data_IF_176637762310
#
_entry.id   IF_176637762310
#
_cell.length_a   1.000
_cell.length_b   1.000
_cell.length_c   1.000
_cell.angle_alpha   90.00
_cell.angle_beta   90.00
_cell.angle_gamma   90.00
#
_symmetry.space_group_name_H-M   'P 1'
#
loop_
_entity.id
_entity.type
_entity.pdbx_description
1 polymer ?
#
# COMPACT_ATOMS: atom_id res chain seq x y z
N UNK A 1 16.72 75.73 7.69
CA UNK A 1 16.22 75.01 8.45
C UNK A 1 16.12 73.34 7.94
N UNK A 2 16.45 72.59 8.70
CA UNK A 2 16.32 70.92 8.89
C UNK A 2 15.38 70.28 7.99
N UNK A 3 14.97 69.26 7.68
CA UNK A 3 14.86 67.80 7.99
C UNK A 3 15.65 67.11 7.95
N UNK A 4 15.92 66.16 9.33
CA UNK A 4 16.26 65.11 10.00
C UNK A 4 15.56 63.84 9.28
N UNK A 5 16.34 63.07 8.38
CA UNK A 5 15.45 61.76 8.26
C UNK A 5 16.13 60.29 8.98
N UNK A 6 15.47 59.86 9.79
CA UNK A 6 15.48 58.71 10.49
C UNK A 6 16.14 57.29 10.27
N UNK A 7 17.31 56.87 10.98
CA UNK A 7 17.88 55.67 10.93
C UNK A 7 16.73 54.43 11.17
N UNK A 8 16.66 53.70 10.08
CA UNK A 8 15.45 52.46 10.62
C UNK A 8 16.24 51.09 10.81
N UNK A 9 16.22 51.36 12.41
CA UNK A 9 16.92 49.83 13.05
C UNK A 9 15.89 49.10 12.94
N UNK A 10 16.34 47.82 12.18
CA UNK A 10 15.51 46.16 12.16
C UNK A 10 16.00 46.11 13.19
N UNK A 11 15.98 45.38 14.55
CA UNK A 11 15.93 44.85 15.29
C UNK A 11 15.63 43.29 15.06
N UNK A 12 16.00 42.27 14.56
CA UNK A 12 15.82 41.52 14.39
C UNK A 12 15.52 40.33 15.61
N UNK A 13 14.02 39.70 15.99
CA UNK A 13 14.52 39.01 17.17
C UNK A 13 14.42 37.68 16.59
N UNK A 14 15.69 37.02 17.01
CA UNK A 14 16.26 35.53 16.77
C UNK A 14 15.62 34.80 18.67
N UNK A 15 14.66 33.99 18.01
CA UNK A 15 14.05 33.47 19.27
C UNK A 15 14.85 32.09 19.46
N UNK A 16 16.20 31.86 20.22
CA UNK A 16 16.71 31.06 19.98
C UNK A 16 16.25 30.01 21.15
N UNK A 17 15.45 28.96 20.89
CA UNK A 17 15.37 28.08 21.33
C UNK A 17 15.82 26.82 21.83
N UNK A 18 16.63 27.32 22.96
CA UNK A 18 17.24 26.54 23.68
C UNK A 18 16.99 25.38 23.90
N UNK A 19 16.87 24.39 23.70
CA UNK A 19 17.00 22.98 24.67
C UNK A 19 16.27 22.58 25.41
N UNK A 20 14.85 22.75 25.60
CA UNK A 20 14.63 22.18 26.81
C UNK A 20 14.20 20.49 26.66
N UNK A 21 15.25 20.10 26.73
CA UNK A 21 15.55 18.74 27.31
C UNK A 21 15.30 18.43 28.58
N UNK A 22 14.30 18.79 29.13
CA UNK A 22 14.29 17.81 30.60
C UNK A 22 12.68 17.67 30.97
N UNK A 23 11.80 16.61 30.98
CA UNK A 23 10.78 15.82 30.80
C UNK A 23 10.84 16.01 32.00
N UNK A 24 9.45 16.15 33.15
CA UNK A 24 9.21 16.50 34.47
C UNK A 24 9.28 14.59 34.81
N UNK A 25 9.85 13.88 35.39
CA UNK A 25 9.60 13.11 35.95
C UNK A 25 11.37 13.30 37.31
N UNK A 26 10.86 13.45 38.30
CA UNK A 26 12.01 13.31 39.43
C UNK A 26 12.33 12.03 39.36
N UNK A 27 13.62 11.62 39.94
CA UNK A 27 14.06 10.54 40.36
C UNK A 27 14.25 10.65 41.73
N UNK A 28 13.82 9.74 42.50
CA UNK A 28 13.44 9.72 43.57
C UNK A 28 15.02 8.89 44.31
N UNK A 29 15.70 9.77 45.24
CA UNK A 29 17.01 9.79 45.68
C UNK A 29 17.45 8.18 46.14
N UNK A 30 18.10 7.53 46.06
CA UNK A 30 19.37 6.91 46.71
C UNK A 30 20.65 6.26 46.20
N UNK A 31 21.85 6.51 46.90
CA UNK A 31 22.75 6.11 47.40
C UNK A 31 24.01 5.02 46.48
N UNK A 32 24.61 5.80 45.99
CA UNK A 32 26.25 5.08 45.94
C UNK A 32 26.61 3.89 45.45
N UNK A 33 27.77 3.42 44.98
CA UNK A 33 28.62 2.60 44.29
C UNK A 33 27.94 2.01 43.60
N UNK A 34 27.53 2.12 42.18
CA UNK A 34 27.62 1.43 40.65
C UNK A 34 28.58 2.25 39.83
N UNK A 35 29.26 1.33 39.15
CA UNK A 35 29.52 2.23 37.61
C UNK A 35 27.80 2.94 36.72
N UNK A 36 27.80 3.65 36.39
CA UNK A 36 26.54 4.12 35.65
C UNK A 36 26.79 3.43 34.09
N UNK A 37 25.20 2.88 34.47
CA UNK A 37 25.03 1.28 33.17
C UNK A 37 25.02 2.97 32.02
N UNK A 38 25.68 1.90 31.03
CA UNK A 38 25.44 2.60 29.82
C UNK A 38 24.36 2.81 29.46
N UNK A 39 24.48 4.71 29.11
CA UNK A 39 23.45 5.22 28.85
C UNK A 39 22.48 4.42 27.75
N UNK A 40 21.41 4.63 28.22
CA UNK A 40 19.63 3.44 28.13
C UNK A 40 19.71 4.60 26.64
N UNK A 41 20.31 4.41 25.71
CA UNK A 41 19.86 4.77 24.06
C UNK A 41 18.40 4.25 23.80
N UNK A 42 17.22 5.02 24.42
CA UNK A 42 16.27 5.05 23.89
C UNK A 42 15.63 5.98 22.62
N UNK A 43 14.91 5.60 22.04
CA UNK A 43 14.89 5.71 20.31
C UNK A 43 13.65 7.07 20.68
N UNK A 44 14.11 8.10 20.26
CA UNK A 44 12.82 9.02 20.41
C UNK A 44 12.18 9.51 18.96
N UNK A 45 10.58 9.47 19.64
CA UNK A 45 9.10 9.61 19.06
C UNK A 45 9.98 10.99 17.60
N UNK A 46 9.38 10.74 16.62
CA UNK A 46 9.65 11.60 15.75
C UNK A 46 8.40 12.35 15.70
N UNK A 47 6.94 12.12 15.95
CA UNK A 47 5.59 12.36 15.96
C UNK A 47 5.90 14.38 16.20
N UNK A 48 6.08 14.45 17.28
CA UNK A 48 6.44 15.87 17.75
C UNK A 48 6.94 16.77 16.65
N UNK A 49 8.08 16.64 16.19
CA UNK A 49 9.11 17.58 15.42
C UNK A 49 8.02 17.13 14.18
N UNK A 50 7.20 15.97 13.17
CA UNK A 50 7.02 16.42 12.22
C UNK A 50 5.65 17.00 12.26
N UNK A 51 5.19 17.41 13.67
CA UNK A 51 3.68 17.65 13.31
C UNK A 51 4.11 19.37 13.77
N UNK A 52 5.60 19.56 14.51
CA UNK A 52 5.69 21.06 14.30
C UNK A 52 5.82 21.75 12.54
N UNK A 53 6.66 20.84 11.62
CA UNK A 53 6.53 21.06 10.28
C UNK A 53 5.25 21.96 9.77
N UNK A 54 4.30 21.24 10.40
CA UNK A 54 2.77 21.73 10.06
C UNK A 54 2.51 23.33 10.23
N UNK A 55 2.76 23.58 11.26
CA UNK A 55 3.09 25.05 11.58
C UNK A 55 3.97 25.93 11.47
N UNK A 56 5.05 25.55 10.06
CA UNK A 56 5.98 26.40 9.79
C UNK A 56 5.67 26.42 8.24
N UNK A 57 4.59 25.78 7.78
CA UNK A 57 4.02 25.84 6.35
C UNK A 57 2.91 27.35 6.40
N UNK A 58 2.53 27.67 5.17
CA UNK A 58 1.98 28.71 4.71
C UNK A 58 0.29 28.14 5.00
N UNK A 59 -0.50 28.65 5.69
CA UNK A 59 -2.16 28.15 5.91
C UNK A 59 -2.98 28.55 4.48
N UNK A 60 -2.74 29.47 4.10
CA UNK A 60 -3.71 30.19 3.20
C UNK A 60 -3.09 30.13 1.81
N UNK A 61 -2.73 28.96 1.69
CA UNK A 61 -2.32 28.73 -0.23
C UNK A 61 -3.52 27.92 -0.64
N UNK A 62 -3.79 28.60 -2.14
CA UNK A 62 -4.90 27.41 -2.63
C UNK A 62 -4.58 25.95 -2.83
N UNK A 63 -5.36 24.78 -2.65
CA UNK A 63 -4.94 23.78 -2.81
C UNK A 63 -4.60 23.78 -3.87
N UNK A 64 -3.47 22.89 -4.13
CA UNK A 64 -2.59 22.24 -5.63
C UNK A 64 -4.22 21.24 -6.57
N UNK A 65 -4.45 22.46 -7.78
CA UNK A 65 -5.51 21.97 -8.63
C UNK A 65 -4.67 20.66 -9.45
N UNK A 66 -5.38 19.36 -9.17
CA UNK A 66 -4.97 18.40 -9.57
C UNK A 66 -6.18 17.44 -10.70
N UNK A 67 -7.03 18.85 -10.92
CA UNK A 67 -8.41 18.78 -11.45
C UNK A 67 -8.41 17.77 -12.59
N UNK A 68 -7.43 18.47 -13.65
CA UNK A 68 -7.57 18.46 -15.50
C UNK A 68 -7.11 17.39 -15.71
N UNK A 69 -6.14 16.61 -15.25
CA UNK A 69 -5.53 15.46 -15.04
C UNK A 69 -6.20 14.08 -14.66
N UNK A 70 -6.83 14.49 -13.52
CA UNK A 70 -7.86 13.63 -13.07
C UNK A 70 -9.20 13.69 -14.16
N UNK A 71 -9.52 14.30 -14.51
CA UNK A 71 -11.04 14.99 -15.45
C UNK A 71 -10.00 14.15 -16.92
N UNK A 72 -9.35 14.04 -17.54
CA UNK A 72 -8.69 13.25 -18.61
C UNK A 72 -8.93 11.91 -18.49
N UNK A 73 -8.57 11.27 -17.01
CA UNK A 73 -8.58 9.55 -16.72
C UNK A 73 -9.54 9.47 -16.90
N UNK A 74 -10.72 9.86 -15.87
CA UNK A 74 -11.94 9.54 -16.02
C UNK A 74 -12.61 9.39 -17.51
N UNK A 75 -12.56 10.28 -18.11
CA UNK A 75 -13.16 10.45 -19.42
C UNK A 75 -12.24 9.43 -20.29
N UNK A 76 -11.01 9.52 -20.73
CA UNK A 76 -10.42 8.37 -21.29
C UNK A 76 -11.38 6.71 -20.48
N UNK A 77 -11.55 6.67 -19.33
CA UNK A 77 -11.65 5.17 -18.60
C UNK A 77 -13.40 4.87 -19.12
N UNK A 78 -14.57 6.01 -19.11
CA UNK A 78 -15.38 6.12 -19.87
C UNK A 78 -16.04 5.55 -20.85
N UNK A 79 -14.85 6.14 -21.75
CA UNK A 79 -14.89 5.99 -23.43
C UNK A 79 -14.32 4.67 -23.38
N UNK A 80 -13.36 3.61 -22.86
CA UNK A 80 -12.45 2.52 -22.93
C UNK A 80 -13.90 1.50 -22.41
N UNK A 81 -14.28 1.58 -21.44
CA UNK A 81 -15.57 0.71 -20.61
C UNK A 81 -16.78 0.61 -21.88
N UNK A 82 -17.25 2.06 -22.31
CA UNK A 82 -18.31 1.20 -22.90
C UNK A 82 -17.85 1.07 -24.71
N UNK A 83 -16.36 1.20 -24.77
CA UNK A 83 -16.17 0.79 -26.18
C UNK A 83 -15.94 -1.12 -25.66
N UNK A 84 -15.35 -1.60 -24.37
CA UNK A 84 -15.30 -3.21 -24.30
C UNK A 84 -16.75 -3.28 -23.97
N UNK A 85 -17.95 -2.92 -23.95
CA UNK A 85 -19.09 -3.26 -23.71
C UNK A 85 -20.00 -3.36 -24.65
N UNK A 86 -19.43 -2.75 -26.14
CA UNK A 86 -20.19 -3.42 -27.27
C UNK A 86 -19.49 -3.75 -27.98
N UNK A 87 -18.31 -4.16 -27.83
CA UNK A 87 -17.28 -4.42 -28.59
C UNK A 87 -17.59 -6.47 -28.84
N UNK A 88 -17.58 -6.99 -29.75
CA UNK A 88 -18.17 -8.54 -29.45
C UNK A 88 -17.15 -9.52 -30.31
N UNK A 89 -15.95 -8.91 -30.67
CA UNK A 89 -14.70 -9.46 -31.36
C UNK A 89 -14.06 -10.24 -30.55
N UNK A 90 -13.63 -11.49 -30.55
CA UNK A 90 -12.08 -11.71 -30.30
C UNK A 90 -11.23 -11.87 -30.96
N UNK A 91 -9.91 -11.53 -30.91
CA UNK A 91 -8.77 -12.05 -32.36
C UNK A 91 -7.73 -12.17 -31.35
N UNK A 92 -7.58 -13.93 -31.09
CA UNK A 92 -6.51 -14.27 -30.06
C UNK A 92 -5.22 -14.50 -30.12
N UNK A 93 -4.79 -14.41 -31.70
CA UNK A 93 -4.11 -15.72 -32.19
C UNK A 93 -2.78 -14.99 -32.07
N UNK A 94 -2.83 -13.79 -32.39
CA UNK A 94 -1.16 -13.09 -32.65
C UNK A 94 -1.36 -12.20 -31.14
N UNK A 95 -0.15 -12.49 -30.44
CA UNK A 95 0.28 -12.09 -29.28
C UNK A 95 1.27 -11.07 -29.51
N UNK A 96 0.85 -9.61 -29.11
CA UNK A 96 1.63 -8.42 -29.36
C UNK A 96 3.20 -8.27 -28.90
N UNK A 97 3.44 -9.16 -28.14
CA UNK A 97 4.82 -8.71 -27.48
C UNK A 97 4.91 -10.47 -26.72
N UNK A 98 6.44 -10.76 -27.00
CA UNK A 98 6.95 -11.94 -26.16
C UNK A 98 8.20 -11.43 -26.06
N UNK A 99 8.11 -11.31 -24.26
CA UNK A 99 9.66 -10.62 -23.07
C UNK A 99 9.98 -11.60 -22.83
N UNK A 100 11.14 -11.76 -22.85
CA UNK A 100 12.63 -13.14 -21.87
C UNK A 100 12.39 -12.04 -21.01
N UNK A 101 11.84 -11.89 -19.73
CA UNK A 101 11.78 -11.82 -18.57
C UNK A 101 13.02 -11.89 -18.20
N UNK A 102 13.81 -12.77 -18.16
CA UNK A 102 15.13 -13.24 -17.67
C UNK A 102 14.75 -13.46 -16.02
N UNK A 103 13.48 -14.14 -15.80
CA UNK A 103 12.65 -14.62 -14.58
C UNK A 103 13.46 -15.95 -14.68
N UNK A 104 14.10 -16.32 -13.29
CA UNK A 104 14.76 -17.75 -13.10
C UNK A 104 13.96 -18.60 -13.15
N UNK A 105 12.39 -18.49 -12.38
CA UNK A 105 11.30 -19.31 -12.13
C UNK A 105 9.94 -18.87 -12.89
N UNK A 106 10.21 -18.11 -12.82
CA UNK A 106 9.48 -17.48 -14.14
C UNK A 106 8.39 -16.41 -13.53
N UNK A 107 7.15 -15.68 -14.28
CA UNK A 107 6.27 -14.73 -13.81
C UNK A 107 5.47 -15.18 -12.91
N UNK A 108 5.25 -14.95 -11.28
CA UNK A 108 4.38 -15.50 -10.83
C UNK A 108 2.83 -14.46 -10.58
N UNK A 109 3.05 -13.19 -10.90
CA UNK A 109 1.82 -12.31 -10.70
C UNK A 109 2.33 -10.74 -11.78
N UNK A 110 1.13 -11.03 -12.44
CA UNK A 110 0.92 -9.42 -13.87
C UNK A 110 -0.23 -8.45 -13.24
N UNK A 111 0.16 -7.59 -13.36
CA UNK A 111 -0.59 -6.35 -13.56
C UNK A 111 -0.43 -5.30 -14.46
N UNK A 112 -0.98 -5.33 -15.25
CA UNK A 112 -1.48 -4.19 -16.63
C UNK A 112 -1.54 -2.67 -16.13
N UNK A 113 -0.77 -1.67 -16.53
CA UNK A 113 -1.09 -0.35 -16.16
C UNK A 113 -2.62 0.17 -16.51
N UNK A 114 -3.33 0.61 -16.44
CA UNK A 114 -4.69 1.01 -17.12
C UNK A 114 -4.53 2.20 -17.73
N UNK A 115 -3.55 2.95 -17.69
CA UNK A 115 -3.47 4.55 -18.33
C UNK A 115 -1.89 4.52 -19.52
N UNK A 116 -1.52 3.79 -18.95
CA UNK A 116 0.44 3.81 -19.49
C UNK A 116 0.41 2.34 -20.10
N UNK A 117 1.35 2.10 -20.95
CA UNK A 117 1.51 0.79 -21.67
C UNK A 117 2.20 0.35 -21.04
N UNK A 118 2.12 0.05 -19.57
CA UNK A 118 3.27 -0.32 -18.49
C UNK A 118 2.59 -2.20 -18.16
N UNK A 119 3.68 -2.87 -18.10
CA UNK A 119 3.44 -4.09 -17.34
C UNK A 119 4.42 -4.34 -16.52
N UNK A 120 3.84 -4.51 -15.32
CA UNK A 120 4.53 -5.12 -13.84
C UNK A 120 4.35 -6.31 -13.41
N UNK A 121 5.68 -7.19 -13.70
CA UNK A 121 5.55 -8.44 -13.00
C UNK A 121 6.28 -8.72 -11.84
N UNK A 122 6.01 -9.71 -11.08
CA UNK A 122 6.95 -10.36 -9.79
C UNK A 122 7.22 -11.87 -10.03
N UNK A 123 8.70 -11.81 -9.78
CA UNK A 123 9.68 -13.21 -10.27
C UNK A 123 9.75 -13.62 -8.57
N UNK A 124 10.16 -14.79 -8.34
CA UNK A 124 10.91 -15.55 -7.54
C UNK A 124 12.39 -15.64 -7.41
N UNK A 125 13.38 -14.90 -7.91
CA UNK A 125 14.37 -14.63 -8.63
C UNK A 125 15.59 -15.58 -7.17
N UNK A 126 15.48 -16.56 -6.47
CA UNK A 126 14.88 -17.42 -5.90
C UNK A 126 16.56 -16.70 -4.72
N UNK A 127 16.77 -15.54 -4.52
CA UNK A 127 17.40 -14.44 -4.30
C UNK A 127 16.43 -13.42 -2.22
N UNK A 128 15.17 -14.31 -2.36
CA UNK A 128 14.52 -13.40 -1.59
C UNK A 128 14.08 -12.18 -1.99
N UNK A 129 12.71 -12.27 -1.60
CA UNK A 129 12.14 -10.55 -1.45
C UNK A 129 11.44 -10.37 -2.78
N UNK A 130 10.91 -11.03 -3.47
CA UNK A 130 9.95 -10.76 -4.60
C UNK A 130 10.48 -9.63 -5.57
N UNK A 131 11.38 -10.02 -6.76
CA UNK A 131 11.88 -9.14 -7.44
C UNK A 131 10.30 -8.94 -7.79
N UNK A 132 10.68 -6.88 -8.26
CA UNK A 132 9.55 -6.32 -9.64
C UNK A 132 9.77 -6.10 -10.13
N UNK A 133 9.42 -5.77 -11.38
CA UNK A 133 10.27 -5.56 -13.26
C UNK A 133 8.87 -4.91 -13.74
N UNK A 134 9.36 -3.51 -13.99
CA UNK A 134 7.90 -2.48 -14.20
C UNK A 134 8.75 -2.57 -16.58
N UNK A 135 7.85 -2.60 -16.96
CA UNK A 135 8.25 -3.02 -18.76
C UNK A 135 7.35 -1.54 -19.47
N UNK A 136 7.72 -1.09 -20.28
CA UNK A 136 7.33 -0.37 -21.47
C UNK A 136 6.90 -1.45 -22.56
N UNK A 137 5.59 -1.91 -22.69
CA UNK A 137 5.35 -2.80 -23.87
C UNK A 137 5.23 -1.89 -24.85
N UNK A 138 5.48 -0.90 -25.31
CA UNK A 138 5.16 -0.12 -26.79
C UNK A 138 6.83 -0.31 -26.82
N UNK A 139 7.87 0.56 -25.85
CA UNK A 139 8.59 0.48 -26.94
C UNK A 139 9.90 -0.58 -26.05
N UNK A 140 9.19 -1.24 -25.81
CA UNK A 140 10.07 -2.59 -25.61
C UNK A 140 11.14 -2.42 -24.83
N UNK A 141 10.69 -1.27 -23.50
CA UNK A 141 12.12 -1.27 -22.26
C UNK A 141 11.93 -1.75 -21.28
N UNK A 142 12.90 -2.08 -20.45
CA UNK A 142 12.74 -2.10 -18.62
C UNK A 142 13.14 -0.69 -18.03
N UNK A 143 11.56 -0.19 -17.79
CA UNK A 143 11.71 1.15 -16.99
C UNK A 143 12.54 0.83 -15.55
N UNK A 144 12.26 -0.26 -14.88
CA UNK A 144 12.72 -0.23 -13.74
C UNK A 144 12.99 -1.56 -13.13
N UNK A 145 13.41 -1.90 -11.75
CA UNK A 145 13.71 -3.38 -11.40
C UNK A 145 13.95 -3.19 -9.68
N UNK A 146 13.44 -3.71 -8.83
CA UNK A 146 14.01 -3.70 -7.35
C UNK A 146 13.23 -5.16 -6.88
N UNK A 147 13.75 -5.23 -5.77
CA UNK A 147 12.71 -6.16 -4.30
C UNK A 147 12.22 -5.61 -3.90
N UNK A 148 11.00 -6.04 -3.46
CA UNK A 148 9.45 -5.95 -2.48
C UNK A 148 10.44 -5.75 -0.90
N UNK A 149 11.73 -6.71 -0.92
CA UNK A 149 11.85 -6.97 0.38
C UNK A 149 13.64 -7.46 0.28
N UNK A 150 14.04 -7.39 1.68
CA UNK A 150 15.90 -8.14 1.64
C UNK A 150 15.42 -9.89 2.08
N UNK A 151 14.16 -10.05 2.89
CA UNK A 151 13.66 -11.12 3.39
C UNK A 151 13.54 -12.46 2.33
N UNK A 152 13.91 -13.51 2.71
CA UNK A 152 14.01 -14.78 2.10
C UNK A 152 12.84 -15.63 2.08
N UNK A 153 12.27 -16.16 1.12
CA UNK A 153 11.45 -17.30 1.21
C UNK A 153 9.96 -16.94 1.56
N UNK A 154 9.71 -15.36 0.84
CA UNK A 154 8.06 -15.23 0.61
C UNK A 154 8.12 -14.34 -0.94
N UNK A 155 6.99 -15.24 -1.85
CA UNK A 155 6.61 -14.92 -3.03
C UNK A 155 5.43 -13.97 -2.51
N UNK A 156 5.51 -13.10 -4.52
CA UNK A 156 4.20 -11.70 -3.97
C UNK A 156 3.04 -12.21 -4.52
N UNK A 157 1.91 -12.49 -3.33
CA UNK A 157 0.81 -12.96 -3.64
C UNK A 157 0.11 -12.21 -4.97
N UNK A 158 -0.14 -10.99 -4.41
CA UNK A 158 -0.54 -9.99 -5.67
C UNK A 158 -0.31 -9.07 -5.92
N UNK A 159 -0.51 -8.56 -6.97
CA UNK A 159 -0.06 -6.62 -7.40
C UNK A 159 -1.56 -6.02 -7.67
N UNK A 160 -1.51 -4.71 -7.20
CA UNK A 160 -2.64 -4.37 -7.40
C UNK A 160 -1.92 -2.60 -7.38
N UNK A 161 -2.86 -1.67 -8.04
CA UNK A 161 -2.98 -0.40 -7.81
C UNK A 161 -4.13 0.48 -7.39
N UNK A 162 -3.50 1.33 -5.89
CA UNK A 162 -4.33 1.68 -5.18
C UNK A 162 -3.54 3.58 -4.87
N UNK A 163 -4.36 3.73 -6.51
CA UNK A 163 -3.89 5.22 -6.82
C UNK A 163 -1.92 5.12 -7.09
N UNK A 164 -1.27 4.47 -6.40
CA UNK A 164 0.33 3.75 -6.39
C UNK A 164 0.06 2.42 -6.44
N UNK A 165 1.45 2.00 -6.53
CA UNK A 165 1.78 0.56 -6.77
C UNK A 165 1.59 -0.41 -5.60
N UNK A 166 0.87 -1.31 -5.34
CA UNK A 166 0.81 -2.06 -3.89
C UNK A 166 1.31 -3.31 -4.21
N UNK A 167 2.18 -4.14 -3.81
CA UNK A 167 2.60 -5.29 -3.79
C UNK A 167 2.60 -5.97 -2.24
N UNK A 168 1.97 -7.36 -2.24
CA UNK A 168 1.85 -7.98 -1.26
C UNK A 168 2.11 -9.41 -1.30
N UNK A 169 3.07 -9.59 0.07
CA UNK A 169 3.26 -11.08 0.41
C UNK A 169 2.62 -11.39 2.06
N UNK A 170 1.70 -11.10 1.95
CA UNK A 170 0.90 -11.29 3.40
C UNK A 170 1.63 -10.23 4.07
N UNK A 171 2.27 -9.59 4.44
CA UNK A 171 2.45 -7.96 4.90
C UNK A 171 2.24 -6.92 2.79
N UNK A 172 1.65 -6.15 3.44
CA UNK A 172 1.49 -4.93 2.12
C UNK A 172 2.05 -3.85 2.09
N UNK A 173 2.70 -3.35 0.46
CA UNK A 173 3.86 -2.43 0.89
C UNK A 173 3.36 -1.68 -0.35
N UNK A 174 3.25 -0.01 -0.18
CA UNK A 174 2.64 0.79 -1.22
C UNK A 174 3.96 1.31 -1.57
N UNK A 175 4.19 1.68 -2.76
CA UNK A 175 5.52 1.82 -3.49
C UNK A 175 4.78 3.15 -4.28
N UNK A 176 5.74 4.12 -4.21
CA UNK A 176 5.79 5.36 -5.27
C UNK A 176 6.82 5.95 -5.75
N UNK A 177 6.88 6.29 -6.95
CA UNK A 177 7.57 6.33 -8.16
C UNK A 177 8.32 4.99 -8.23
N UNK A 178 7.57 4.01 -8.85
CA UNK A 178 7.88 2.81 -9.35
C UNK A 178 8.18 2.72 -10.31
N UNK A 179 7.92 3.45 -11.45
CA UNK A 179 8.24 3.25 -13.05
C UNK A 179 9.25 4.33 -13.46
N UNK A 180 9.97 5.15 -12.09
CA UNK A 180 11.17 5.72 -12.35
C UNK A 180 12.41 4.78 -11.59
N UNK A 181 13.69 4.38 -12.56
CA UNK A 181 14.66 4.00 -12.14
C UNK A 181 15.62 4.07 -11.33
N UNK A 182 15.21 3.25 -10.33
CA UNK A 182 16.05 3.71 -8.92
C UNK A 182 15.57 5.26 -7.69
N UNK A 183 14.40 5.11 -8.34
CA UNK A 183 13.53 6.15 -7.23
C UNK A 183 12.10 5.72 -6.55
N UNK A 184 12.07 4.20 -6.52
CA UNK A 184 11.52 3.93 -6.44
C UNK A 184 11.54 4.18 -4.45
N UNK A 185 10.23 4.39 -3.95
CA UNK A 185 10.23 4.55 -2.56
C UNK A 185 8.94 4.07 -1.67
N UNK A 186 9.33 3.51 -0.84
CA UNK A 186 8.16 2.44 0.62
C UNK A 186 7.53 3.76 0.84
N UNK A 187 5.90 4.16 0.76
CA UNK A 187 5.20 4.64 1.07
C UNK A 187 5.04 4.58 2.75
N UNK A 188 4.29 3.37 2.21
CA UNK A 188 3.76 2.83 4.00
C UNK A 188 3.96 0.96 4.26
N UNK A 189 4.11 0.48 4.96
CA UNK A 189 3.86 -1.35 5.00
C UNK A 189 3.54 -1.71 6.39
N UNK A 190 2.85 -2.65 6.06
CA UNK A 190 1.38 -3.42 7.55
C UNK A 190 1.55 -4.50 6.67
N UNK A 191 1.40 -5.55 7.85
CA UNK A 191 1.13 -7.04 8.00
C UNK A 191 -1.05 -7.09 7.85
N UNK A 192 -1.18 -7.50 6.66
CA UNK A 192 -2.86 -7.83 6.13
C UNK A 192 -3.24 -8.81 6.51
N UNK A 193 -1.95 -9.57 7.86
CA UNK A 193 -2.74 -10.69 7.96
C UNK A 193 -2.24 -10.46 10.04
N UNK A 194 -3.28 -10.48 10.77
CA UNK A 194 -2.07 -10.81 12.16
C UNK A 194 -2.38 -12.19 13.00
N UNK A 195 -2.30 -12.75 13.65
CA UNK A 195 -2.39 -13.44 14.92
C UNK A 195 -1.66 -14.99 14.53
N UNK A 196 -0.78 -14.81 13.28
CA UNK A 196 -0.71 -16.22 12.68
C UNK A 196 0.65 -16.23 12.94
N UNK A 197 1.53 -17.50 13.56
CA UNK A 197 3.00 -17.76 13.35
C UNK A 197 3.52 -18.73 12.87
N UNK A 198 2.85 -18.49 11.73
CA UNK A 198 3.65 -20.06 11.08
C UNK A 198 3.81 -19.37 9.27
N UNK A 199 5.05 -19.61 9.06
CA UNK A 199 5.73 -19.78 7.66
C UNK A 199 4.91 -19.50 6.40
N UNK A 200 4.04 -20.48 6.52
CA UNK A 200 2.65 -20.25 5.26
C UNK A 200 1.51 -20.31 5.64
N UNK A 201 0.83 -19.17 5.24
CA UNK A 201 -0.23 -18.43 5.28
C UNK A 201 -0.21 -17.98 3.16
N UNK A 202 -0.73 -18.57 2.79
CA UNK A 202 -0.76 -18.39 1.16
C UNK A 202 -1.75 -17.27 1.24
N UNK A 203 -0.93 -15.79 1.44
CA UNK A 203 -1.84 -14.64 1.45
C UNK A 203 -2.71 -14.46 -0.03
N UNK A 204 -4.09 -13.88 0.40
CA UNK A 204 -5.12 -14.24 -0.44
C UNK A 204 -5.25 -12.48 -0.29
N UNK A 205 -5.22 -11.63 -0.73
CA UNK A 205 -5.38 -9.87 -0.75
C UNK A 205 -6.73 -9.30 -2.08
N UNK A 206 -7.29 -8.69 -1.81
CA UNK A 206 -7.75 -8.10 -2.55
C UNK A 206 -8.35 -6.34 -2.10
N UNK A 207 -8.55 -5.83 -3.30
CA UNK A 207 -9.05 -4.10 -3.01
C UNK A 207 -9.84 -3.99 -3.40
N UNK A 208 -10.64 -2.68 -2.48
CA UNK A 208 -11.73 -2.06 -3.09
C UNK A 208 -11.30 -0.49 -3.27
N UNK A 209 -11.49 0.06 -4.71
CA UNK A 209 -10.99 1.41 -5.04
C UNK A 209 -11.98 2.65 -4.46
N UNK A 210 -13.32 2.18 -4.28
CA UNK A 210 -14.72 2.79 -4.30
C UNK A 210 -14.30 3.21 -2.70
N UNK A 211 -14.19 2.10 -1.86
CA UNK A 211 -14.85 2.64 -0.20
C UNK A 211 -13.40 2.49 0.45
N UNK A 212 -12.21 2.46 -0.37
CA UNK A 212 -10.89 2.42 0.79
C UNK A 212 -10.43 0.99 1.44
N UNK A 213 -11.52 0.05 1.01
CA UNK A 213 -11.46 -1.27 1.75
C UNK A 213 -10.36 -2.18 1.19
N UNK A 214 -9.55 -3.12 1.77
CA UNK A 214 -8.55 -4.03 1.58
C UNK A 214 -9.02 -5.27 2.28
N UNK A 215 -9.13 -6.52 1.34
CA UNK A 215 -9.83 -7.84 2.36
C UNK A 215 -8.54 -8.49 2.10
N UNK A 216 -8.15 -9.41 3.58
CA UNK A 216 -7.02 -10.53 3.51
C UNK A 216 -7.15 -11.32 3.56
N UNK A 217 -7.15 -12.52 3.57
CA UNK A 217 -7.23 -13.65 4.03
C UNK A 217 -6.08 -14.75 3.89
N UNK A 218 -5.75 -15.74 3.74
CA UNK A 218 -5.37 -17.27 3.46
C UNK A 218 -5.54 -18.48 4.11
N UNK A 219 -4.39 -19.19 4.73
CA UNK A 219 -4.29 -20.17 5.70
C UNK A 219 -4.35 -19.86 7.12
N UNK A 220 -5.71 -18.79 6.84
CA UNK A 220 -6.24 -18.33 8.39
C UNK A 220 -8.02 -18.48 8.92
N UNK A 221 -7.81 -18.46 10.10
CA UNK A 221 -9.62 -18.68 10.19
C UNK A 221 -10.35 -17.64 10.45
N UNK A 222 -9.52 -16.54 9.92
CA UNK A 222 -10.48 -15.33 9.20
C UNK A 222 -10.66 -14.36 8.23
N UNK A 223 -11.10 -13.69 7.94
CA UNK A 223 -10.91 -12.62 6.53
C UNK A 223 -11.03 -11.39 7.37
N UNK A 224 -9.63 -10.77 7.74
CA UNK A 224 -9.54 -9.09 7.99
C UNK A 224 -9.66 -8.25 6.99
N UNK A 225 -10.71 -6.87 7.31
CA UNK A 225 -11.42 -6.04 6.66
C UNK A 225 -10.40 -5.39 6.96
N UNK A 226 -10.12 -4.27 6.02
CA UNK A 226 -8.92 -3.23 6.20
C UNK A 226 -9.21 -1.73 5.87
N UNK A 227 -9.74 -0.86 6.42
CA UNK A 227 -9.94 0.75 6.08
C UNK A 227 -8.28 1.33 5.64
N UNK A 228 -8.11 1.40 4.48
CA UNK A 228 -6.64 2.49 4.17
C UNK A 228 -6.68 3.96 4.18
N UNK A 229 -7.41 3.93 4.65
CA UNK A 229 -8.26 6.04 4.58
C UNK A 229 -7.29 6.08 6.26
N UNK A 230 -8.14 4.68 6.91
CA UNK A 230 -7.51 5.36 8.60
C UNK A 230 -6.31 4.22 8.96
N UNK A 231 -5.65 3.60 8.18
CA UNK A 231 -4.46 3.11 7.90
C UNK A 231 -4.82 1.66 9.55
N UNK A 232 -6.45 0.98 9.29
CA UNK A 232 -6.58 0.60 10.82
C UNK A 232 -7.28 -0.95 9.94
N UNK A 233 -7.63 -2.25 11.09
CA UNK A 233 -8.25 -2.41 10.86
C UNK A 233 -9.63 -2.82 11.76
N UNK A 234 -10.62 -2.67 10.83
CA UNK A 234 -12.40 -2.52 10.70
C UNK A 234 -12.59 -3.93 11.45
N UNK A 235 -12.73 -4.63 10.92
CA UNK A 235 -13.40 -6.18 11.33
C UNK A 235 -12.01 -7.06 10.87
N UNK A 236 -12.87 -8.50 11.90
CA UNK A 236 -12.34 -9.57 11.26
C UNK A 236 -13.01 -10.74 11.81
N UNK A 237 -13.72 -10.96 10.13
CA UNK A 237 -14.90 -12.17 9.84
C UNK A 237 -14.67 -13.57 10.03
N UNK A 238 -14.48 -14.38 10.49
CA UNK A 238 -14.75 -15.50 11.51
C UNK A 238 -15.26 -16.42 10.27
N UNK A 239 -14.00 -17.41 9.49
CA UNK A 239 -14.63 -18.30 9.14
C UNK A 239 -15.58 -18.89 9.22
N UNK A 240 -17.17 -19.69 8.82
CA UNK A 240 -17.79 -20.39 9.25
C UNK A 240 -17.36 -22.04 9.23
N UNK A 241 -16.29 -22.41 8.22
CA UNK A 241 -15.62 -23.53 7.71
C UNK A 241 -14.36 -23.68 8.24
N UNK A 242 -13.61 -25.22 8.05
CA UNK A 242 -12.13 -24.98 8.83
C UNK A 242 -11.30 -24.96 7.60
N UNK A 243 -11.74 -24.88 6.28
CA UNK A 243 -11.33 -24.96 4.66
C UNK A 243 -10.46 -23.57 4.61
N UNK A 244 -9.79 -23.19 4.46
CA UNK A 244 -8.93 -21.90 4.15
C UNK A 244 -9.64 -21.61 2.71
N UNK A 245 -9.28 -20.01 2.44
CA UNK A 245 -9.87 -19.17 1.25
C UNK A 245 -8.98 -19.57 0.38
N UNK A 246 -8.58 -19.84 -1.15
CA UNK A 246 -8.14 -19.45 -2.28
C UNK A 246 -8.27 -18.30 -2.59
N UNK A 247 -8.96 -17.63 -2.97
CA UNK A 247 -9.29 -16.73 -3.44
C UNK A 247 -10.33 -15.83 -3.14
N UNK A 248 -10.03 -14.17 -3.41
CA UNK A 248 -10.94 -13.09 -3.01
C UNK A 248 -11.37 -12.03 -4.25
N UNK A 249 -12.45 -12.04 -4.21
CA UNK A 249 -12.76 -10.88 -5.59
C UNK A 249 -13.84 -9.67 -5.07
N UNK A 250 -13.12 -8.42 -4.49
CA UNK A 250 -13.75 -7.21 -3.93
C UNK A 250 -14.48 -6.91 -5.16
N UNK A 251 -16.21 -6.70 -4.75
CA UNK A 251 -16.77 -5.77 -5.64
C UNK A 251 -15.84 -4.32 -6.08
N UNK A 252 -15.96 -4.11 -7.59
CA UNK A 252 -15.73 -2.86 -7.67
C UNK A 252 -16.51 -1.95 -7.67
N UNK A 253 -18.17 -2.36 -7.50
CA UNK A 253 -19.07 -1.33 -7.94
C UNK A 253 -20.23 -0.77 -6.59
N UNK A 254 -20.00 -2.22 -6.15
CA UNK A 254 -20.98 -2.74 -4.48
C UNK A 254 -19.87 -2.38 -3.36
N UNK A 255 -19.59 -0.90 -2.42
CA UNK A 255 -18.87 -1.11 -1.45
C UNK A 255 -18.82 -1.97 -0.66
N UNK A 256 -18.24 -2.41 0.21
CA UNK A 256 -18.36 -4.13 1.37
C UNK A 256 -18.78 -4.80 1.11
N UNK A 257 -19.11 -5.17 -0.29
CA UNK A 257 -19.13 -6.57 -1.10
C UNK A 257 -17.89 -7.41 -1.30
N UNK A 258 -17.40 -8.17 -1.15
CA UNK A 258 -16.76 -9.30 -1.90
C UNK A 258 -17.55 -10.76 -1.57
N UNK A 259 -16.24 -11.78 -2.65
CA UNK A 259 -16.67 -12.97 -2.84
C UNK A 259 -15.25 -13.78 -2.47
N UNK A 260 -15.27 -14.81 -1.76
CA UNK A 260 -14.44 -15.38 -1.18
C UNK A 260 -14.28 -17.07 -1.53
N UNK A 261 -13.30 -17.77 -2.87
CA UNK A 261 -13.32 -19.11 -2.65
C UNK A 261 -12.50 -19.77 -2.06
N UNK A 262 -13.38 -20.95 -1.62
CA UNK A 262 -12.51 -21.98 -0.48
C UNK A 262 -12.26 -23.27 -0.97
N UNK A 263 -10.86 -23.73 -0.22
CA UNK A 263 -10.42 -25.12 -0.71
C UNK A 263 -11.27 -26.25 -0.44
N UNK A 264 -12.55 -26.28 -0.40
CA UNK A 264 -13.09 -27.08 -0.50
C UNK A 264 -13.99 -26.87 -1.41
N UNK A 265 -13.84 -26.09 -3.14
CA UNK A 265 -14.76 -25.97 -4.00
C UNK A 265 -15.86 -24.97 -3.75
N UNK A 266 -16.09 -24.72 -2.23
CA UNK A 266 -17.74 -23.74 -2.44
C UNK A 266 -17.06 -22.06 -2.74
N UNK A 267 -17.87 -21.55 -3.15
CA UNK A 267 -17.85 -19.87 -3.08
C UNK A 267 -18.70 -19.46 -2.27
N UNK A 268 -18.37 -17.93 -1.43
CA UNK A 268 -19.30 -17.70 -0.44
C UNK A 268 -19.44 -15.98 -0.93
N UNK A 269 -19.91 -15.39 -0.31
CA UNK A 269 -20.52 -13.91 -0.86
C UNK A 269 -20.61 -13.24 0.65
N UNK A 270 -20.08 -12.17 0.77
CA UNK A 270 -20.18 -11.70 2.01
C UNK A 270 -20.23 -9.85 1.97
N UNK A 271 -20.97 -9.26 2.67
CA UNK A 271 -21.33 -7.81 2.93
C UNK A 271 -20.81 -7.53 4.34
N UNK A 272 -19.66 -7.03 4.21
CA UNK A 272 -19.37 -6.01 5.76
C UNK A 272 -20.49 -5.06 6.31
N UNK A 273 -21.27 -4.49 5.86
CA UNK A 273 -22.21 -3.71 6.52
C UNK A 273 -23.33 -4.87 7.17
N UNK A 274 -23.68 -5.70 7.19
CA UNK A 274 -24.25 -6.86 7.89
C UNK A 274 -23.25 -7.14 9.00
N UNK A 275 -24.22 -7.42 10.15
CA UNK A 275 -23.96 -8.01 11.49
C UNK A 275 -23.83 -9.44 11.29
N UNK A 276 -23.87 -10.30 10.46
CA UNK A 276 -23.32 -12.09 10.12
C UNK A 276 -21.82 -11.94 9.32
N UNK A 277 -22.02 -10.17 8.64
CA UNK A 277 -21.28 -10.79 7.44
C UNK A 277 -21.10 -11.82 6.30
N UNK A 278 -22.28 -12.91 6.01
CA UNK A 278 -22.29 -13.63 4.76
C UNK A 278 -23.39 -13.72 4.95
N UNK A 279 -23.77 -13.38 3.20
CA UNK A 279 -24.75 -13.52 2.33
C UNK A 279 -25.73 -14.65 2.32
N UNK A 280 -24.50 -15.34 1.28
CA UNK A 280 -24.66 -16.76 0.67
C UNK A 280 -23.66 -18.00 0.27
N UNK A 281 -24.37 -18.72 0.24
CA UNK A 281 -23.17 -19.91 -0.07
C UNK A 281 -23.68 -20.55 -1.60
N UNK A 282 -22.63 -20.84 -2.37
CA UNK A 282 -22.61 -21.94 -3.82
C UNK A 282 -21.51 -23.30 -3.77
N UNK A 283 -22.09 -24.20 -3.56
CA UNK A 283 -21.78 -25.09 -4.08
C UNK A 283 -21.01 -25.71 -5.20
N UNK A 284 -19.20 -25.66 -5.57
CA UNK A 284 -19.38 -26.48 -6.89
C UNK A 284 -20.10 -28.01 -7.41
N UNK A 285 -20.90 -27.71 -8.75
CA UNK A 285 -21.33 -29.29 -8.70
C UNK A 285 -19.93 -30.12 -8.98
#
# INVERSE_FOLDING_TARGET
MTPDSLVNTTEGFSVNFRSMGLGLADPILHDHHASPPDPIFLPKSTIYNRSCTRFSKPFLTPAEDFPATRNERVKVALQRINKCQRYSGCNLHNAIARWDTHFQTGAQTLLLHPFSPFLIASDDAGGGGGCIRIWDYEEATLLNSFNNHESPGKEISKLCLVNEFVACDGNVRVWKDYTIKCKQKLVTAFSSIHGVTVRSVNPVVDWQQQSGYMYASGGISSTMVWDLNKEQLLSSIPLSSVCSISALAASQVHGGQFAAGFMDGSVRLYDIRTHKGYVLVQHGK
#
